data_IF_045740800657
#
_entry.id   IF_045740800657
#
_cell.length_a   1.000
_cell.length_b   1.000
_cell.length_c   1.000
_cell.angle_alpha   90.00
_cell.angle_beta   90.00
_cell.angle_gamma   90.00
#
_symmetry.space_group_name_H-M   'P 1'
#
loop_
_entity.id
_entity.type
_entity.pdbx_description
1 polymer ?
#
# COMPACT_ATOMS: atom_id res chain seq x y z
N UNK A 1 18.94 14.24 0.12
CA UNK A 1 17.46 13.67 0.66
C UNK A 1 17.99 12.21 1.12
N UNK A 2 17.71 12.44 2.71
CA UNK A 2 18.42 11.00 3.22
C UNK A 2 17.90 9.74 2.83
N UNK A 3 18.29 8.89 2.61
CA UNK A 3 17.45 7.39 2.34
C UNK A 3 16.59 7.39 3.17
N UNK A 4 15.22 6.82 2.71
CA UNK A 4 14.55 6.67 3.57
C UNK A 4 14.22 4.65 4.23
N UNK A 5 15.44 3.91 3.86
CA UNK A 5 15.51 2.67 4.08
C UNK A 5 16.69 2.55 5.04
N UNK A 6 18.18 3.52 4.70
CA UNK A 6 18.93 3.40 5.37
C UNK A 6 19.64 4.99 6.78
N UNK A 7 18.87 5.72 6.13
CA UNK A 7 19.06 6.84 6.79
C UNK A 7 20.21 7.87 6.37
N UNK A 8 20.77 7.22 5.12
CA UNK A 8 22.06 7.41 3.90
C UNK A 8 22.10 8.63 3.68
N UNK A 9 22.97 9.79 3.61
CA UNK A 9 23.34 10.74 2.88
C UNK A 9 23.21 10.73 1.42
N UNK A 10 23.76 9.40 1.30
CA UNK A 10 23.80 9.17 -0.39
C UNK A 10 23.30 8.78 -0.94
N UNK A 11 21.75 9.28 -1.67
CA UNK A 11 20.94 9.39 -2.10
C UNK A 11 21.23 10.13 -3.10
N UNK A 12 21.44 9.79 -4.55
CA UNK A 12 22.28 10.80 -5.06
C UNK A 12 21.56 10.65 -6.55
N UNK A 13 21.06 12.15 -7.03
CA UNK A 13 20.62 12.54 -8.76
C UNK A 13 21.61 11.29 -9.46
N UNK A 14 20.46 10.56 -10.37
CA UNK A 14 21.04 10.10 -11.68
C UNK A 14 21.78 11.12 -12.54
N UNK A 15 22.52 10.64 -13.37
CA UNK A 15 22.96 11.52 -14.70
C UNK A 15 21.98 11.09 -15.73
N UNK A 16 21.19 10.17 -15.71
CA UNK A 16 20.12 10.20 -16.54
C UNK A 16 19.02 10.21 -16.29
N UNK A 17 18.06 11.00 -16.97
CA UNK A 17 16.75 11.30 -16.83
C UNK A 17 15.42 10.34 -17.37
N UNK A 18 14.87 9.91 -16.89
CA UNK A 18 13.62 9.65 -17.75
C UNK A 18 13.15 10.13 -18.86
N UNK A 19 12.82 9.28 -19.93
CA UNK A 19 12.20 9.24 -21.47
C UNK A 19 11.41 10.84 -21.38
N UNK A 20 11.03 10.81 -20.64
CA UNK A 20 10.12 12.71 -20.44
C UNK A 20 10.86 13.58 -19.40
N UNK A 21 12.20 13.46 -19.26
CA UNK A 21 13.31 13.97 -19.02
C UNK A 21 13.06 14.71 -17.31
N UNK A 22 12.56 13.59 -16.41
CA UNK A 22 12.51 13.79 -15.05
C UNK A 22 14.29 13.43 -14.17
N UNK A 23 14.37 13.80 -12.93
CA UNK A 23 15.17 13.88 -12.66
C UNK A 23 14.60 12.37 -11.54
N UNK A 24 16.15 11.24 -11.88
CA UNK A 24 15.89 9.91 -11.13
C UNK A 24 16.98 10.28 -9.83
N UNK A 25 16.26 9.50 -8.65
CA UNK A 25 17.18 9.48 -7.87
C UNK A 25 17.55 7.50 -7.15
N UNK A 26 18.67 7.63 -6.82
CA UNK A 26 18.80 6.08 -5.99
C UNK A 26 20.06 6.45 -4.77
N UNK A 27 19.73 5.38 -3.56
CA UNK A 27 20.54 5.94 -2.62
C UNK A 27 21.41 4.48 -3.17
N UNK A 28 23.10 5.01 -3.08
CA UNK A 28 23.96 3.78 -3.38
C UNK A 28 24.29 3.08 -2.32
N UNK A 29 24.01 3.53 -1.14
CA UNK A 29 24.09 2.72 0.54
C UNK A 29 23.91 1.24 0.30
N UNK A 30 22.33 1.12 -0.03
CA UNK A 30 21.58 0.42 0.50
C UNK A 30 21.21 -0.30 -0.72
N UNK A 31 21.27 0.48 -2.09
CA UNK A 31 20.76 -0.48 -3.48
C UNK A 31 19.38 -0.63 -3.40
N UNK A 32 18.37 -0.49 -2.31
CA UNK A 32 17.16 -0.80 -1.93
C UNK A 32 16.20 0.16 -2.80
N UNK A 33 15.10 -0.49 -3.74
CA UNK A 33 14.00 0.17 -5.00
C UNK A 33 13.12 1.00 -3.49
N UNK A 34 12.43 2.32 -3.87
CA UNK A 34 11.50 3.19 -3.53
C UNK A 34 9.71 2.29 -3.73
N UNK A 35 9.11 1.94 -2.24
CA UNK A 35 7.96 1.76 -2.17
C UNK A 35 7.05 3.07 -2.56
N UNK A 36 6.19 2.93 -3.03
CA UNK A 36 4.44 4.05 -3.47
C UNK A 36 3.79 3.15 -2.55
N UNK A 37 2.79 4.16 -2.08
CA UNK A 37 1.42 3.41 -1.68
C UNK A 37 0.56 4.40 -1.59
N UNK A 38 -0.97 3.69 -2.44
CA UNK A 38 -2.00 5.05 -2.09
C UNK A 38 -2.89 4.05 -0.81
N UNK A 39 -3.28 4.58 -0.30
CA UNK A 39 -4.26 4.25 0.25
C UNK A 39 -5.88 4.96 0.52
N UNK A 40 -6.90 4.53 0.75
CA UNK A 40 -8.36 5.15 0.41
C UNK A 40 -8.35 6.15 1.98
N UNK A 41 -9.20 7.20 2.20
CA UNK A 41 -9.79 7.98 3.09
C UNK A 41 -10.11 6.92 4.28
N UNK A 42 -10.19 5.67 4.18
CA UNK A 42 -10.72 4.88 5.59
C UNK A 42 -9.54 3.76 5.96
N UNK A 43 -8.38 3.95 5.53
CA UNK A 43 -6.91 3.20 5.48
C UNK A 43 -6.70 2.07 4.61
N UNK A 44 -7.81 1.79 3.66
CA UNK A 44 -7.35 0.40 2.92
C UNK A 44 -6.44 0.54 1.79
N UNK A 45 -6.00 0.01 1.80
CA UNK A 45 -4.68 -0.26 0.73
C UNK A 45 -5.46 -0.26 -0.69
N UNK A 46 -5.51 0.53 -1.58
CA UNK A 46 -5.66 1.00 -2.99
C UNK A 46 -4.77 0.26 -3.77
N UNK A 47 -3.26 0.66 -3.83
CA UNK A 47 -2.23 0.15 -4.57
C UNK A 47 -0.78 0.46 -3.77
N UNK A 48 -0.27 -0.34 -3.82
CA UNK A 48 1.51 -0.72 -4.02
C UNK A 48 1.92 -0.94 -5.11
N UNK A 49 3.07 0.23 -5.44
CA UNK A 49 3.99 0.12 -6.71
C UNK A 49 5.55 0.00 -5.67
N UNK A 50 6.29 -0.43 -6.86
CA UNK A 50 7.47 -0.62 -6.24
C UNK A 50 8.12 0.15 -7.70
N UNK A 51 9.00 0.55 -7.45
CA UNK A 51 10.14 1.60 -8.03
C UNK A 51 11.60 1.46 -7.85
N UNK A 52 12.68 1.23 -8.80
CA UNK A 52 14.01 1.23 -8.47
C UNK A 52 14.41 2.46 -8.27
N UNK A 53 13.57 3.76 -8.84
CA UNK A 53 13.90 5.09 -8.91
C UNK A 53 13.06 5.73 -8.52
N UNK A 54 13.25 6.99 -7.75
CA UNK A 54 11.72 8.14 -6.92
C UNK A 54 12.39 9.37 -7.95
N UNK A 55 11.05 9.07 -8.98
CA UNK A 55 10.88 9.68 -9.90
C UNK A 55 9.46 10.05 -10.49
N UNK A 56 9.07 11.17 -11.42
CA UNK A 56 7.67 11.23 -11.69
C UNK A 56 6.90 10.40 -12.17
N UNK A 57 7.87 9.64 -13.16
CA UNK A 57 7.26 8.69 -13.95
C UNK A 57 6.48 7.25 -12.87
N UNK A 58 7.54 6.74 -11.81
CA UNK A 58 6.76 6.11 -10.95
C UNK A 58 5.62 6.89 -10.07
N UNK A 59 5.93 7.72 -9.90
CA UNK A 59 4.20 8.53 -9.17
C UNK A 59 3.48 8.82 -10.44
N UNK A 60 3.43 9.23 -11.47
CA UNK A 60 2.35 8.79 -12.27
C UNK A 60 1.67 7.55 -12.76
N UNK A 61 2.53 6.72 -12.68
CA UNK A 61 2.16 4.93 -12.46
C UNK A 61 1.49 4.05 -11.53
N UNK A 62 2.39 5.24 -10.47
CA UNK A 62 1.36 4.60 -9.10
C UNK A 62 -0.15 5.23 -9.14
N UNK A 63 -0.33 6.81 -9.71
CA UNK A 63 -1.89 7.62 -9.79
C UNK A 63 -2.50 6.65 -10.88
N UNK A 64 -2.20 6.61 -11.74
CA UNK A 64 -2.71 5.81 -13.14
C UNK A 64 -3.79 4.20 -12.64
N UNK A 65 -2.39 3.79 -11.88
CA UNK A 65 -3.01 2.31 -11.18
C UNK A 65 -3.97 2.47 -10.36
N UNK A 66 -3.88 3.55 -9.37
CA UNK A 66 -4.94 3.70 -8.29
C UNK A 66 -6.07 4.01 -8.88
N UNK A 67 -6.48 4.99 -10.06
CA UNK A 67 -7.96 4.91 -10.75
C UNK A 67 -8.32 3.88 -11.21
N UNK A 68 -7.30 3.30 -12.31
CA UNK A 68 -7.50 1.65 -12.43
C UNK A 68 -8.11 0.74 -11.38
N UNK A 69 -7.53 0.83 -10.52
CA UNK A 69 -8.39 -0.41 -9.40
C UNK A 69 -9.13 0.82 -8.61
N UNK A 70 -9.35 1.74 -8.50
CA UNK A 70 -10.66 2.38 -7.96
C UNK A 70 -12.40 2.55 -9.04
N UNK A 71 -11.35 2.48 -10.04
CA UNK A 71 -12.36 3.29 -11.01
C UNK A 71 -12.86 4.78 -10.79
N UNK A 72 -12.66 5.27 -10.23
CA UNK A 72 -12.95 6.78 -9.50
C UNK A 72 -11.32 7.80 -9.59
N UNK A 73 -11.46 9.06 -10.42
CA UNK A 73 -10.90 9.73 -10.02
C UNK A 73 -11.01 10.57 -8.49
N UNK A 74 -10.18 10.31 -7.52
CA UNK A 74 -10.06 11.53 -6.37
C UNK A 74 -10.79 12.86 -6.56
N UNK A 75 -11.19 13.68 -5.34
CA UNK A 75 -11.45 14.82 -5.21
C UNK A 75 -10.14 15.36 -4.46
N UNK A 76 -9.70 14.59 -3.79
CA UNK A 76 -8.59 15.10 -3.40
C UNK A 76 -7.38 14.53 -2.95
N UNK A 77 -6.16 14.66 -3.26
CA UNK A 77 -4.88 13.68 -3.05
C UNK A 77 -4.41 14.21 -1.83
N UNK A 78 -3.65 13.50 -0.43
CA UNK A 78 -2.62 13.85 0.25
C UNK A 78 -1.28 13.45 -0.17
N UNK A 79 0.08 13.94 -0.38
CA UNK A 79 0.80 13.47 -0.72
C UNK A 79 1.95 14.29 0.53
N UNK A 80 3.48 13.48 0.48
CA UNK A 80 4.47 13.91 0.97
C UNK A 80 5.14 15.33 -0.02
N UNK A 81 5.96 16.16 0.85
CA UNK A 81 6.56 17.28 -0.28
C UNK A 81 7.40 16.71 -1.25
N UNK A 82 7.37 15.72 -1.56
CA UNK A 82 8.42 15.12 -2.85
C UNK A 82 7.88 16.11 -4.14
N UNK A 83 9.22 16.00 -5.00
CA UNK A 83 9.16 17.15 -5.72
C UNK A 83 8.93 16.47 -7.19
N UNK A 84 8.75 14.84 -7.44
CA UNK A 84 8.07 14.64 -8.46
C UNK A 84 6.54 14.37 -8.07
N UNK A 85 6.20 14.15 -7.19
CA UNK A 85 4.41 14.74 -6.94
C UNK A 85 3.70 15.59 -7.74
N UNK A 86 3.92 17.16 -7.17
CA UNK A 86 3.12 17.90 -8.20
C UNK A 86 3.09 18.00 -9.69
N UNK A 87 4.09 17.54 -10.34
CA UNK A 87 3.85 17.49 -12.06
C UNK A 87 2.90 15.98 -12.44
N UNK A 88 3.61 15.18 -11.51
CA UNK A 88 2.58 13.54 -11.66
C UNK A 88 1.04 13.73 -11.38
N UNK A 89 1.15 14.74 -10.84
CA UNK A 89 -0.62 15.18 -10.04
C UNK A 89 -1.28 16.07 -11.11
N UNK A 90 -0.22 16.85 -11.67
CA UNK A 90 -1.10 17.68 -13.12
C UNK A 90 -0.82 17.28 -14.30
N UNK A 91 -0.42 16.29 -14.48
CA UNK A 91 -0.24 15.59 -15.78
C UNK A 91 -1.35 13.84 -15.71
N UNK A 92 -1.91 13.23 -14.41
CA UNK A 92 -2.60 12.28 -14.46
C UNK A 92 -4.52 12.70 -14.28
N UNK A 93 -4.23 14.14 -13.22
CA UNK A 93 -5.78 14.37 -12.76
C UNK A 93 -5.83 16.25 -12.99
N UNK A 94 -5.07 16.82 -14.12
CA UNK A 94 -5.31 17.58 -14.72
C UNK A 94 -5.86 19.44 -13.12
N UNK A 95 -6.61 20.12 -13.35
CA UNK A 95 -6.53 21.19 -12.41
C UNK A 95 -7.85 20.69 -11.27
N UNK A 96 -8.68 19.62 -11.64
CA UNK A 96 -10.19 19.68 -11.05
C UNK A 96 -9.67 18.96 -9.46
N UNK A 97 -8.45 18.59 -9.28
CA UNK A 97 -8.15 18.05 -8.21
C UNK A 97 -7.31 18.35 -6.83
N UNK A 98 -7.96 18.63 -5.65
CA UNK A 98 -7.30 19.76 -4.47
C UNK A 98 -5.86 18.51 -4.21
N UNK A 99 -5.13 19.02 -4.15
CA UNK A 99 -3.41 18.51 -3.59
C UNK A 99 -3.09 19.00 -2.39
N UNK A 100 -3.37 18.35 -1.01
CA UNK A 100 -2.76 18.58 0.08
C UNK A 100 -1.63 18.02 0.38
N UNK A 101 -0.75 19.05 1.12
CA UNK A 101 0.88 18.97 1.71
C UNK A 101 0.87 18.96 3.02
N UNK A 102 0.08 18.98 4.18
CA UNK A 102 -0.29 18.98 5.08
C UNK A 102 0.07 18.08 6.14
N UNK A 103 1.62 18.25 7.07
CA UNK A 103 1.98 17.57 8.22
C UNK A 103 0.68 16.86 9.17
N UNK A 104 -0.04 17.11 9.35
CA UNK A 104 -1.22 16.37 9.68
C UNK A 104 -1.94 15.35 9.20
N UNK A 105 -2.10 15.74 7.92
CA UNK A 105 -2.38 14.32 7.34
C UNK A 105 -1.34 13.75 6.87
N UNK A 106 -0.19 13.86 6.52
CA UNK A 106 0.75 13.06 6.38
C UNK A 106 1.12 11.90 7.55
N UNK A 107 0.83 12.68 8.79
CA UNK A 107 1.08 11.42 9.55
C UNK A 107 0.13 10.14 9.69
N UNK A 108 -0.84 10.00 8.98
CA UNK A 108 -1.76 9.35 8.53
C UNK A 108 -0.96 7.61 7.55
N UNK A 109 -0.07 8.41 6.79
CA UNK A 109 0.42 7.87 5.47
C UNK A 109 1.69 7.42 6.28
N UNK A 110 2.08 7.99 7.47
CA UNK A 110 3.35 7.90 7.98
C UNK A 110 3.35 7.05 9.26
N UNK A 111 1.88 6.48 9.70
CA UNK A 111 1.45 5.52 10.65
C UNK A 111 1.03 4.02 9.85
N UNK A 112 0.74 4.26 8.46
CA UNK A 112 0.53 2.95 7.75
C UNK A 112 1.56 2.64 7.39
N UNK A 113 2.47 3.67 7.11
CA UNK A 113 3.79 3.16 6.79
C UNK A 113 4.49 2.16 8.14
N UNK A 114 4.52 2.66 8.59
CA UNK A 114 5.46 2.24 10.14
C UNK A 114 4.89 0.82 10.48
N UNK A 115 3.29 0.50 10.22
CA UNK A 115 2.82 -0.87 10.35
C UNK A 115 3.51 -1.67 9.80
N UNK A 116 3.61 -1.37 8.18
CA UNK A 116 4.74 -2.55 7.56
C UNK A 116 5.56 -2.74 7.54
N UNK A 117 6.70 -1.34 7.69
CA UNK A 117 7.84 -1.26 8.07
C UNK A 117 8.61 -1.70 9.36
N UNK A 118 7.75 -2.06 10.29
CA UNK A 118 7.70 -2.76 11.51
C UNK A 118 7.94 -3.97 11.57
N UNK A 119 7.27 -4.67 10.32
CA UNK A 119 7.31 -6.64 9.59
C UNK A 119 8.42 -6.56 9.56
N UNK A 120 8.87 -5.71 8.43
CA UNK A 120 10.10 -6.08 7.42
C UNK A 120 11.17 -5.69 7.93
N UNK A 121 11.54 -5.01 8.66
CA UNK A 121 13.09 -4.10 9.06
C UNK A 121 13.22 -5.11 9.80
N UNK A 122 13.00 -6.46 11.00
CA UNK A 122 13.50 -7.54 11.57
C UNK A 122 14.47 -8.59 10.47
N UNK A 123 13.72 -8.65 9.30
CA UNK A 123 13.91 -9.54 8.09
C UNK A 123 14.76 -8.39 7.14
N UNK A 124 15.40 -7.24 7.30
CA UNK A 124 16.82 -6.51 6.98
C UNK A 124 16.01 -6.15 5.29
N UNK A 125 14.61 -6.34 5.15
CA UNK A 125 14.66 -6.08 3.60
C UNK A 125 14.34 -7.05 3.07
N UNK A 126 13.71 -6.85 1.53
CA UNK A 126 13.65 -8.17 0.62
C UNK A 126 14.98 -7.65 -0.60
N UNK A 127 15.12 -9.08 -1.27
CA UNK A 127 16.00 -8.92 -1.80
C UNK A 127 15.52 -8.62 -3.65
N UNK A 128 14.18 -8.99 -3.73
CA UNK A 128 13.97 -8.56 -4.92
C UNK A 128 12.53 -7.75 -5.11
N UNK A 129 12.26 -7.40 -5.82
CA UNK A 129 10.69 -6.27 -5.77
C UNK A 129 9.20 -6.71 -5.81
N UNK A 130 9.48 -8.25 -6.56
CA UNK A 130 8.40 -9.49 -6.33
C UNK A 130 8.10 -9.60 -5.29
N UNK A 131 9.12 -9.95 -4.38
CA UNK A 131 8.88 -10.24 -2.65
C UNK A 131 8.57 -9.54 -2.61
N UNK A 132 9.05 -8.34 -2.38
CA UNK A 132 8.55 -6.70 -1.32
C UNK A 132 7.04 -6.80 -1.70
N UNK A 133 6.55 -7.05 -3.28
CA UNK A 133 5.50 -6.77 -3.55
C UNK A 133 4.02 -7.90 -3.32
N UNK A 134 4.51 -9.14 -3.13
CA UNK A 134 3.93 -9.78 -2.73
C UNK A 134 3.34 -9.68 -0.90
N UNK A 135 4.59 -9.38 -0.77
CA UNK A 135 4.77 -9.75 1.18
C UNK A 135 3.82 -8.11 1.82
N UNK A 136 3.44 -6.99 0.88
CA UNK A 136 3.13 -6.19 0.95
C UNK A 136 1.32 -6.22 0.67
N UNK A 137 1.04 -7.18 -0.59
CA UNK A 137 0.01 -7.36 -0.60
C UNK A 137 -0.72 -7.88 0.15
N UNK A 138 -0.26 -9.12 0.25
CA UNK A 138 -0.95 -10.47 1.32
C UNK A 138 -0.74 -10.01 2.85
N UNK A 139 0.37 -8.96 3.57
CA UNK A 139 0.08 -8.31 4.55
C UNK A 139 -0.70 -7.48 4.94
N UNK A 140 -1.41 -6.60 4.01
CA UNK A 140 -2.41 -5.65 3.61
C UNK A 140 -3.77 -6.08 3.64
N UNK A 141 -3.83 -7.18 3.00
CA UNK A 141 -4.95 -8.51 2.77
C UNK A 141 -5.52 -8.73 4.75
N UNK A 142 -4.48 -9.59 4.91
CA UNK A 142 -4.54 -9.68 5.90
C UNK A 142 -4.86 -8.83 7.21
N UNK A 143 -4.66 -7.62 6.92
CA UNK A 143 -4.59 -6.69 7.66
C UNK A 143 -5.88 -6.50 7.54
N UNK A 144 -6.56 -5.77 6.36
CA UNK A 144 -7.70 -4.88 6.03
C UNK A 144 -8.92 -5.92 6.70
N UNK A 145 -8.82 -7.50 6.70
CA UNK A 145 -9.43 -8.54 7.09
C UNK A 145 -9.51 -8.71 8.32
N UNK A 146 -8.22 -8.36 9.03
CA UNK A 146 -8.16 -8.80 10.40
C UNK A 146 -8.47 -7.50 11.23
N UNK A 147 -8.79 -6.12 10.72
CA UNK A 147 -8.87 -4.57 11.19
C UNK A 147 -9.99 -3.81 10.70
N UNK A 148 -11.33 -4.56 9.99
CA UNK A 148 -12.17 -4.00 9.37
C UNK A 148 -12.65 -2.72 10.27
N UNK A 149 -12.18 -1.49 9.33
CA UNK A 149 -12.48 -0.28 10.22
C UNK A 149 -13.33 0.59 9.16
N UNK A 150 -14.90 0.56 9.01
CA UNK A 150 -15.98 1.16 8.46
C UNK A 150 -15.28 2.71 8.48
N UNK A 151 -14.72 3.61 8.89
CA UNK A 151 -14.25 4.81 9.24
C UNK A 151 -13.04 4.89 10.22
N UNK A 152 -11.90 5.82 9.76
CA UNK A 152 -10.78 6.17 10.38
C UNK A 152 -10.89 6.91 11.70
N UNK A 153 -10.42 6.15 12.71
CA UNK A 153 -10.71 6.38 13.90
C UNK A 153 -11.93 5.61 14.57
N UNK A 154 -13.25 5.43 13.98
CA UNK A 154 -13.95 4.80 14.58
C UNK A 154 -13.87 3.71 15.65
N UNK A 155 -14.23 3.66 16.94
CA UNK A 155 -14.33 2.50 17.62
C UNK A 155 -15.34 1.76 17.79
N UNK A 156 -14.20 0.13 16.87
CA UNK A 156 -15.47 -0.48 16.57
C UNK A 156 -15.44 -1.58 18.04
N UNK A 157 -16.22 -1.82 18.29
CA UNK A 157 -16.46 -3.47 19.41
C UNK A 157 -15.89 -4.23 19.05
N UNK A 158 -15.35 -5.28 19.74
CA UNK A 158 -14.85 -6.53 19.35
C UNK A 158 -16.25 -7.21 18.76
N UNK A 159 -17.57 -6.90 19.52
CA UNK A 159 -18.25 -7.74 18.79
C UNK A 159 -18.80 -7.25 17.77
N UNK A 160 -18.80 -6.08 17.27
CA UNK A 160 -19.30 -5.30 15.61
C UNK A 160 -18.14 -5.97 14.70
N UNK A 161 -16.65 -6.00 15.14
CA UNK A 161 -15.25 -6.69 14.37
C UNK A 161 -15.83 -8.45 14.10
N UNK A 162 -15.67 -8.49 15.19
CA UNK A 162 -16.18 -10.55 14.99
C UNK A 162 -17.34 -10.74 14.07
N UNK A 163 -19.11 -10.19 14.13
CA UNK A 163 -20.13 -9.74 12.92
C UNK A 163 -19.23 -9.27 11.50
N UNK A 164 -18.89 -8.49 11.38
CA UNK A 164 -18.01 -7.96 10.25
C UNK A 164 -17.42 -9.01 9.81
N UNK A 165 -16.46 -9.86 10.69
CA UNK A 165 -15.56 -10.80 10.22
C UNK A 165 -16.03 -12.32 9.39
N UNK A 166 -17.46 -12.41 10.12
CA UNK A 166 -17.77 -13.57 9.84
C UNK A 166 -19.22 -13.01 9.03
N UNK A 167 -19.15 -12.33 8.30
CA UNK A 167 -20.06 -11.67 7.57
C UNK A 167 -18.80 -11.65 5.94
N UNK A 168 -18.02 -11.11 6.18
CA UNK A 168 -16.89 -10.94 4.80
C UNK A 168 -16.02 -12.25 4.73
N UNK A 169 -16.12 -13.27 5.25
CA UNK A 169 -15.49 -14.75 5.73
C UNK A 169 -16.30 -15.24 4.02
N UNK A 170 -15.62 -15.78 3.15
CA UNK A 170 -17.06 -16.93 2.16
C UNK A 170 -17.51 -17.63 3.03
N UNK A 171 -18.48 -17.93 2.36
CA UNK A 171 -19.06 -18.82 3.15
C UNK A 171 -18.08 -20.32 2.83
N UNK A 172 -17.36 -20.42 3.82
CA UNK A 172 -16.26 -22.04 4.01
C UNK A 172 -17.85 -22.76 4.28
N UNK A 173 -17.77 -23.54 3.12
CA UNK A 173 -18.64 -25.05 3.12
C UNK A 173 -18.40 -25.59 4.46
N UNK A 174 -19.65 -25.32 5.13
CA UNK A 174 -20.25 -26.31 6.21
C UNK A 174 -19.48 -27.60 5.46
N UNK A 175 -18.50 -28.47 5.78
CA UNK A 175 -18.18 -29.51 5.97
C UNK A 175 -19.36 -30.27 6.76
N UNK A 176 -20.51 -30.71 6.12
CA UNK A 176 -21.61 -31.33 6.70
C UNK A 176 -20.82 -32.84 6.87
N UNK A 177 -20.99 -33.00 8.07
CA UNK A 177 -20.50 -34.27 7.91
C UNK A 177 -21.60 -35.03 6.90
N UNK A 178 -20.66 -36.18 6.08
CA UNK A 178 -21.30 -37.16 5.58
C UNK A 178 -21.85 -37.63 6.01
N UNK A 179 -23.41 -37.90 6.15
CA UNK A 179 -24.46 -39.48 6.53
C UNK A 179 -24.08 -40.57 5.55
N UNK A 180 -22.99 -41.02 6.04
CA UNK A 180 -21.86 -42.33 5.60
C UNK A 180 -21.16 -43.24 6.52
N UNK A 181 -21.53 -43.43 7.27
CA UNK A 181 -20.75 -44.82 8.02
C UNK A 181 -21.98 -45.49 9.75
N UNK A 182 -22.69 -45.87 9.12
CA UNK A 182 -23.79 -46.74 9.44
C UNK A 182 -24.15 -48.32 8.97
N UNK A 183 -23.41 -48.72 8.12
CA UNK A 183 -23.65 -50.02 7.73
C UNK A 183 -22.36 -50.72 7.67
N UNK A 184 -21.76 -51.54 9.08
CA UNK A 184 -21.64 -52.99 9.09
C UNK A 184 -21.02 -52.91 10.49
N UNK A 185 -21.96 -53.51 11.43
CA UNK A 185 -22.05 -54.77 12.63
C UNK A 185 -23.24 -55.26 13.09
N UNK A 186 -24.05 -56.13 11.97
CA UNK A 186 -24.77 -57.27 12.26
C UNK A 186 -24.14 -58.51 11.89
N UNK A 187 -23.37 -59.42 12.34
CA UNK A 187 -22.54 -60.67 11.73
C UNK A 187 -21.89 -60.87 13.26
#
# INVERSE_FOLDING_TARGET
>A
MPCPHCCSAKTTERSDRTTHGYRRFRCRSCGRGFKYRAIDRDGNLVVVYLSETRDQEAAEALFRSAVTVTGTTPDKVTTDKHASYPPALEEVFCDDLECRTSKYLNNHLEQDHRAVKARYQPMRGFQTHTSAFRFCMAYDEVRDFLHPATQRKEHVSAGRRRAIHVQSSPPSAICSPSPDDDSAAKG
#
